data_IF_752546762626
#
_entry.id   IF_752546762626
#
_cell.length_a   1.000
_cell.length_b   1.000
_cell.length_c   1.000
_cell.angle_alpha   90.00
_cell.angle_beta   90.00
_cell.angle_gamma   90.00
#
_symmetry.space_group_name_H-M   'P 1'
#
loop_
_entity.id
_entity.type
_entity.pdbx_description
1 polymer ?
#
# COMPACT_ATOMS: atom_id res chain seq x y z
N UNK A 1 16.41 20.19 10.49
CA UNK A 1 16.15 18.94 11.23
C UNK A 1 16.79 17.60 10.78
N UNK A 2 17.53 16.10 10.75
CA UNK A 2 17.91 14.94 10.30
C UNK A 2 16.49 14.56 9.68
N UNK A 3 16.82 13.57 8.65
CA UNK A 3 15.88 13.12 7.68
C UNK A 3 15.81 11.90 8.00
N UNK A 4 15.41 11.64 9.12
CA UNK A 4 15.66 10.29 9.67
C UNK A 4 15.52 8.65 8.80
N UNK A 5 14.86 9.11 7.51
CA UNK A 5 14.47 7.95 6.40
C UNK A 5 16.08 7.46 5.86
N UNK A 6 16.82 9.09 5.69
CA UNK A 6 17.65 8.28 5.03
C UNK A 6 19.22 8.37 6.45
N UNK A 7 18.70 8.57 7.75
CA UNK A 7 19.85 8.24 8.26
C UNK A 7 20.14 6.06 8.56
N UNK A 8 18.48 5.91 8.04
CA UNK A 8 18.58 4.29 8.33
C UNK A 8 19.61 4.04 6.58
N UNK A 9 18.39 4.59 5.38
CA UNK A 9 19.27 3.98 4.14
C UNK A 9 20.88 4.93 3.30
N UNK A 10 21.80 5.69 4.28
CA UNK A 10 22.62 6.61 3.57
C UNK A 10 23.96 5.80 4.25
N UNK A 11 23.81 4.50 4.50
CA UNK A 11 25.22 3.12 4.74
C UNK A 11 26.14 3.88 3.81
N UNK A 12 27.85 3.30 4.45
CA UNK A 12 28.66 3.90 3.38
C UNK A 12 28.88 3.63 1.90
N UNK A 13 28.46 2.32 1.83
CA UNK A 13 28.21 1.52 0.55
C UNK A 13 27.28 2.84 -0.27
N UNK A 14 25.86 3.19 0.34
CA UNK A 14 25.10 4.09 -0.82
C UNK A 14 25.69 5.08 -0.79
N UNK A 15 26.55 5.89 0.23
CA UNK A 15 27.38 7.13 -0.07
C UNK A 15 28.72 7.37 -0.84
N UNK A 16 29.18 6.07 -0.56
CA UNK A 16 30.12 5.88 -2.24
C UNK A 16 29.48 6.17 -3.45
N UNK A 17 28.06 5.23 -3.41
CA UNK A 17 27.47 5.07 -4.44
C UNK A 17 27.24 6.47 -5.11
N UNK A 18 26.65 7.26 -4.17
CA UNK A 18 26.25 9.03 -4.36
C UNK A 18 27.54 9.85 -5.30
N UNK A 19 28.33 9.59 -3.98
CA UNK A 19 30.20 10.09 -4.72
C UNK A 19 30.21 9.74 -5.89
N UNK A 20 30.10 8.24 -6.65
CA UNK A 20 30.80 7.89 -7.63
C UNK A 20 29.65 8.48 -8.57
N UNK A 21 27.99 8.78 -8.04
CA UNK A 21 27.14 9.26 -9.50
C UNK A 21 27.12 10.57 -9.46
N UNK A 22 28.22 11.72 -8.55
CA UNK A 22 27.86 12.99 -8.90
C UNK A 22 27.04 13.72 -7.80
N UNK A 23 25.96 12.92 -7.00
CA UNK A 23 25.66 13.26 -5.97
C UNK A 23 25.55 13.11 -4.46
N UNK A 24 26.85 13.15 -4.40
CA UNK A 24 27.42 13.25 -2.98
C UNK A 24 27.74 14.02 -2.08
N UNK A 25 27.76 16.00 -2.47
CA UNK A 25 27.66 17.05 -2.03
C UNK A 25 26.29 17.16 -1.89
N UNK A 26 25.23 16.92 -3.11
CA UNK A 26 24.09 17.37 -2.60
C UNK A 26 23.02 16.55 -1.93
N UNK A 27 23.30 14.90 -1.50
CA UNK A 27 22.65 14.26 -0.22
C UNK A 27 23.66 14.46 0.91
N UNK A 28 24.89 15.28 1.22
CA UNK A 28 25.87 15.48 2.16
C UNK A 28 25.27 16.40 2.83
N UNK A 29 24.43 17.32 1.94
CA UNK A 29 23.65 18.90 2.48
C UNK A 29 22.55 18.37 2.26
N UNK A 30 21.77 17.87 2.02
CA UNK A 30 20.40 17.86 1.95
C UNK A 30 19.42 17.87 3.80
N UNK A 31 19.09 19.24 3.91
CA UNK A 31 18.27 19.36 5.13
C UNK A 31 16.59 19.18 4.81
N UNK A 32 16.01 18.31 4.73
CA UNK A 32 14.85 17.80 4.72
C UNK A 32 13.73 18.30 5.62
N UNK A 33 13.02 18.83 5.30
CA UNK A 33 11.99 19.46 6.41
C UNK A 33 10.90 18.59 6.28
N UNK A 34 10.73 17.28 6.70
CA UNK A 34 10.15 15.99 6.31
C UNK A 34 9.67 15.91 7.77
N UNK A 35 8.49 15.29 8.00
CA UNK A 35 7.96 14.34 9.12
C UNK A 35 8.33 12.58 8.78
N UNK A 36 9.09 11.99 9.17
CA UNK A 36 9.82 10.97 9.04
C UNK A 36 9.07 9.98 10.45
N UNK A 37 9.16 10.57 11.87
CA UNK A 37 9.07 9.86 12.89
C UNK A 37 8.13 9.31 13.10
N UNK A 38 6.89 9.62 13.02
CA UNK A 38 5.44 9.89 13.11
C UNK A 38 4.69 10.10 11.85
N UNK A 39 3.66 9.46 11.63
CA UNK A 39 2.25 9.74 10.98
C UNK A 39 1.54 10.63 10.95
N UNK A 40 1.19 11.76 10.70
CA UNK A 40 0.55 12.88 10.64
C UNK A 40 -1.06 12.46 10.04
N UNK A 41 -1.79 13.24 9.58
CA UNK A 41 -3.08 13.15 9.42
C UNK A 41 -3.05 13.05 8.02
N UNK A 42 -2.17 13.38 7.32
CA UNK A 42 -1.74 13.18 5.85
C UNK A 42 -1.16 11.78 5.78
N UNK A 43 -0.32 11.09 6.68
CA UNK A 43 0.00 9.70 6.23
C UNK A 43 -1.60 8.58 7.02
N UNK A 44 -2.06 9.37 7.62
CA UNK A 44 -3.32 8.92 8.54
C UNK A 44 -4.17 8.51 7.35
N UNK A 45 -4.75 9.16 6.77
CA UNK A 45 -5.78 9.62 5.83
C UNK A 45 -5.39 8.77 4.25
N UNK A 46 -3.94 9.04 4.06
CA UNK A 46 -3.49 8.09 2.94
C UNK A 46 -3.51 6.99 3.24
N UNK A 47 -3.11 5.96 4.37
CA UNK A 47 -3.03 4.70 4.79
C UNK A 47 -4.04 4.11 4.85
N UNK A 48 -5.30 4.81 5.10
CA UNK A 48 -6.49 4.41 5.17
C UNK A 48 -7.40 3.88 4.22
N UNK A 49 -6.84 4.38 3.18
CA UNK A 49 -7.72 4.57 1.87
C UNK A 49 -7.11 3.25 1.23
N UNK A 50 -5.67 3.08 1.43
CA UNK A 50 -5.23 1.45 0.88
C UNK A 50 -5.99 0.54 1.08
N UNK A 51 -6.18 -0.37 0.09
CA UNK A 51 -6.76 -1.94 -0.03
C UNK A 51 -5.20 -2.88 0.05
N UNK A 52 -4.17 -2.51 0.10
CA UNK A 52 -2.73 -2.89 -0.52
C UNK A 52 -1.71 -2.30 -0.22
N UNK A 53 -1.10 -3.51 0.86
CA UNK A 53 0.62 -2.91 0.52
C UNK A 53 1.54 -3.84 0.23
N UNK A 54 2.74 -3.67 -0.39
CA UNK A 54 3.94 -4.69 -0.55
C UNK A 54 4.66 -5.01 1.07
N UNK A 55 5.32 -6.17 1.83
CA UNK A 55 6.10 -5.73 3.07
C UNK A 55 7.13 -6.78 2.11
N UNK A 56 8.22 -6.21 2.84
CA UNK A 56 9.44 -6.82 2.52
C UNK A 56 10.14 -7.25 4.08
N UNK A 57 10.61 -8.34 4.28
CA UNK A 57 11.33 -9.50 5.29
C UNK A 57 12.18 -9.90 4.50
N UNK A 58 13.52 -9.91 5.60
CA UNK A 58 15.04 -10.66 5.00
C UNK A 58 14.93 -11.97 6.22
N UNK A 59 14.85 -13.03 5.14
CA UNK A 59 15.58 -14.66 6.07
C UNK A 59 16.78 -14.72 6.55
N UNK A 60 16.97 -15.57 7.60
CA UNK A 60 17.77 -15.57 8.18
C UNK A 60 19.49 -16.34 7.15
N UNK A 61 18.88 -16.07 5.80
CA UNK A 61 20.18 -16.54 5.11
C UNK A 61 20.51 -15.16 4.14
N UNK A 62 19.98 -14.17 4.71
CA UNK A 62 19.88 -12.85 4.49
C UNK A 62 19.10 -12.19 2.33
N UNK A 63 18.60 -13.38 2.64
CA UNK A 63 17.62 -12.91 1.24
C UNK A 63 16.70 -12.11 1.91
N UNK A 64 15.93 -11.35 0.41
CA UNK A 64 15.03 -10.34 0.84
C UNK A 64 14.09 -10.92 0.44
N UNK A 65 12.61 -11.02 0.89
CA UNK A 65 11.61 -11.76 0.51
C UNK A 65 10.88 -10.60 0.65
N UNK A 66 10.05 -10.50 -0.68
CA UNK A 66 8.95 -9.18 -0.99
C UNK A 66 7.29 -10.40 -1.38
N UNK A 67 6.45 -9.53 -0.16
CA UNK A 67 5.32 -10.26 -0.19
C UNK A 67 3.80 -9.23 -0.41
N UNK A 68 3.02 -8.98 -1.30
CA UNK A 68 1.97 -8.29 -1.37
C UNK A 68 0.79 -8.89 -0.67
N UNK A 69 0.76 -7.94 0.37
CA UNK A 69 -0.57 -8.26 1.65
C UNK A 69 -2.06 -7.31 1.08
N UNK A 70 -3.08 -7.83 0.85
CA UNK A 70 -4.46 -7.14 0.44
C UNK A 70 -5.36 -7.49 1.38
N UNK A 71 -6.15 -6.29 1.53
CA UNK A 71 -7.67 -6.19 2.34
C UNK A 71 -8.08 -5.28 1.77
N UNK A 72 -10.06 -5.33 2.13
CA UNK A 72 -10.75 -4.05 1.75
C UNK A 72 -10.01 -2.28 2.44
N UNK A 73 -9.85 -1.86 1.80
CA UNK A 73 -9.93 -0.39 2.81
C UNK A 73 -9.96 0.17 4.29
N UNK A 74 -8.85 0.43 5.04
CA UNK A 74 -9.07 0.43 6.55
C UNK A 74 -8.32 -1.27 7.28
N UNK A 75 -7.96 -2.01 6.36
CA UNK A 75 -7.68 -2.84 7.12
C UNK A 75 -5.84 -2.77 7.34
N UNK A 76 -5.29 -1.68 7.24
CA UNK A 76 -4.46 -0.88 7.64
C UNK A 76 -4.77 -0.09 8.88
N UNK A 77 -4.58 -0.27 9.96
CA UNK A 77 -5.22 0.66 11.50
C UNK A 77 -4.18 1.34 11.94
N UNK A 78 -4.36 2.85 12.20
CA UNK A 78 -3.10 2.79 13.16
C UNK A 78 -3.76 2.74 14.42
N UNK A 79 -3.18 2.19 15.31
CA UNK A 79 -2.75 2.21 16.48
C UNK A 79 -2.95 3.69 17.39
N UNK A 80 -1.67 4.35 16.95
CA UNK A 80 -1.29 5.13 17.33
C UNK A 80 -0.47 6.30 16.10
N UNK A 81 -0.32 7.56 16.71
CA UNK A 81 1.21 8.48 15.67
C UNK A 81 2.77 7.34 15.17
N UNK A 82 2.81 6.43 16.12
CA UNK A 82 4.21 5.53 15.40
C UNK A 82 3.67 4.11 15.10
N UNK A 83 2.38 3.36 15.15
CA UNK A 83 2.06 2.05 15.58
C UNK A 83 1.32 2.11 14.27
N UNK A 84 1.20 0.99 13.44
CA UNK A 84 0.23 0.25 12.85
C UNK A 84 -0.19 -1.04 13.28
N UNK A 85 -1.21 -1.37 12.80
CA UNK A 85 -1.40 -2.69 12.89
C UNK A 85 -2.64 -3.47 11.46
N UNK A 86 -2.12 -4.45 11.13
CA UNK A 86 -2.73 -5.17 9.93
C UNK A 86 -3.10 -6.80 10.32
N UNK A 87 -4.13 -7.16 9.91
CA UNK A 87 -4.60 -8.71 9.84
C UNK A 87 -3.70 -9.78 9.23
N UNK A 88 -3.13 -10.48 9.63
CA UNK A 88 -2.32 -11.60 8.36
C UNK A 88 -3.71 -12.20 8.16
N UNK A 89 -4.17 -12.58 7.28
CA UNK A 89 -5.08 -13.16 6.74
C UNK A 89 -4.49 -14.42 6.18
N UNK A 90 -5.00 -15.99 6.48
CA UNK A 90 -4.78 -17.14 5.98
C UNK A 90 -4.49 -16.97 4.42
N UNK A 91 -3.32 -17.20 3.99
CA UNK A 91 -2.85 -17.67 2.86
C UNK A 91 -2.83 -19.00 2.26
N UNK A 92 -2.00 -19.12 1.52
CA UNK A 92 -1.24 -20.23 1.08
C UNK A 92 0.09 -21.00 2.09
N UNK A 93 0.05 -21.04 3.16
CA UNK A 93 0.66 -21.42 4.79
C UNK A 93 1.99 -21.32 4.21
N UNK A 94 2.37 -20.98 3.04
CA UNK A 94 4.42 -20.48 3.37
C UNK A 94 5.04 -20.38 4.64
N UNK A 95 4.18 -19.70 5.53
CA UNK A 95 4.79 -18.82 6.03
C UNK A 95 6.30 -17.95 6.61
N UNK A 96 6.85 -18.07 5.45
CA UNK A 96 7.82 -17.02 5.17
C UNK A 96 7.64 -15.89 5.95
N UNK A 97 7.47 -14.65 5.63
CA UNK A 97 7.50 -13.52 6.44
C UNK A 97 7.28 -13.50 7.79
N UNK A 98 6.36 -14.32 8.52
CA UNK A 98 6.46 -14.94 9.81
C UNK A 98 7.60 -15.80 10.23
N UNK A 99 8.22 -16.20 9.61
CA UNK A 99 9.48 -16.87 10.21
C UNK A 99 10.50 -16.15 9.79
N UNK A 100 10.69 -15.12 8.79
CA UNK A 100 11.45 -14.31 8.81
C UNK A 100 11.46 -13.04 9.86
N UNK A 101 10.50 -12.61 10.20
CA UNK A 101 10.09 -11.79 11.23
C UNK A 101 10.36 -12.32 12.63
N UNK A 102 10.60 -13.75 12.84
CA UNK A 102 10.81 -13.68 14.22
C UNK A 102 12.29 -14.07 14.36
N UNK A 103 12.84 -14.65 13.54
CA UNK A 103 14.46 -13.94 13.45
C UNK A 103 15.06 -12.30 13.11
N UNK A 104 13.79 -11.80 12.73
CA UNK A 104 14.45 -10.51 12.36
C UNK A 104 13.37 -9.16 12.10
N UNK A 105 13.15 -8.68 12.97
CA UNK A 105 11.81 -8.28 13.54
C UNK A 105 11.60 -6.61 12.09
N UNK A 106 12.96 -6.60 11.32
CA UNK A 106 13.19 -5.46 10.47
C UNK A 106 12.29 -5.71 9.42
N UNK A 107 11.32 -4.58 8.87
CA UNK A 107 10.53 -4.74 7.50
C UNK A 107 10.64 -3.43 6.97
N UNK A 108 10.57 -3.70 5.57
CA UNK A 108 9.87 -2.25 4.90
C UNK A 108 8.61 -2.80 4.27
N UNK A 109 7.53 -1.52 4.45
CA UNK A 109 6.61 -1.27 3.99
C UNK A 109 6.42 -0.65 2.77
N UNK A 110 5.96 -0.99 1.62
CA UNK A 110 6.07 0.30 0.25
C UNK A 110 3.82 -0.04 -0.43
N UNK A 111 3.21 1.20 0.17
CA UNK A 111 2.07 1.46 -0.47
C UNK A 111 2.12 2.46 -1.21
N UNK A 112 1.43 1.91 -2.34
CA UNK A 112 1.14 2.70 -3.33
C UNK A 112 -0.23 3.16 -3.75
N UNK A 113 -0.48 4.36 -4.62
CA UNK A 113 -1.77 5.10 -5.03
C UNK A 113 -1.67 5.18 -6.10
N UNK A 114 -1.71 4.17 -6.93
CA UNK A 114 -1.72 4.35 -8.38
C UNK A 114 -2.16 5.50 -9.13
N UNK A 115 -3.60 5.68 -8.80
CA UNK A 115 -4.12 6.96 -9.69
C UNK A 115 -3.39 8.44 -9.19
N UNK A 116 -3.15 8.94 -8.19
CA UNK A 116 -2.76 10.06 -7.62
C UNK A 116 -0.77 9.68 -8.12
N UNK A 117 -0.69 8.52 -8.75
CA UNK A 117 1.19 8.19 -8.31
C UNK A 117 2.00 8.90 -6.98
N UNK A 118 1.34 8.54 -5.97
CA UNK A 118 1.79 8.87 -4.68
C UNK A 118 2.34 7.25 -4.03
N UNK A 119 3.40 7.29 -3.51
CA UNK A 119 3.53 5.84 -2.62
C UNK A 119 4.76 6.66 -1.56
N UNK A 120 3.79 6.05 -0.24
CA UNK A 120 5.11 5.90 1.35
C UNK A 120 5.69 4.48 1.31
N UNK A 121 6.87 4.76 1.57
CA UNK A 121 7.63 4.08 2.30
C UNK A 121 7.93 3.70 3.69
N UNK A 122 7.67 2.83 4.06
CA UNK A 122 8.07 2.95 6.03
C UNK A 122 9.03 1.76 6.01
N UNK A 123 10.00 2.06 7.02
CA UNK A 123 10.68 1.43 7.81
C UNK A 123 10.51 0.80 9.29
N UNK A 124 10.40 -0.23 9.42
CA UNK A 124 9.71 -0.79 10.92
C UNK A 124 9.72 -1.78 11.39
N UNK A 125 9.87 -1.91 12.32
CA UNK A 125 9.86 -3.29 13.31
C UNK A 125 8.87 -3.98 13.64
N UNK A 126 8.43 -5.06 12.95
CA UNK A 126 7.32 -6.19 13.11
C UNK A 126 6.94 -7.12 14.06
N UNK A 127 6.45 -6.93 14.67
CA UNK A 127 5.75 -8.36 15.70
C UNK A 127 4.68 -9.29 15.50
N UNK A 128 4.35 -10.10 15.41
CA UNK A 128 3.50 -10.99 15.51
C UNK A 128 2.73 -10.84 16.68
N UNK A 129 1.72 -11.02 16.73
CA UNK A 129 0.51 -11.39 18.07
C UNK A 129 -0.96 -12.34 17.70
N UNK A 130 -0.95 -12.88 18.71
CA UNK A 130 -1.84 -14.03 18.98
C UNK A 130 -3.27 -13.10 18.97
N UNK A 131 -4.08 -13.22 18.37
CA UNK A 131 -5.57 -12.47 18.62
C UNK A 131 -6.19 -13.03 19.51
N UNK A 132 -6.26 -14.29 20.02
CA UNK A 132 -7.03 -15.01 21.08
C UNK A 132 -6.19 -14.62 22.70
N UNK A 133 -5.09 -14.12 22.66
CA UNK A 133 -4.50 -13.75 23.62
C UNK A 133 -4.67 -11.96 24.24
N UNK A 134 -4.95 -11.32 22.88
CA UNK A 134 -5.22 -10.02 22.60
C UNK A 134 -6.40 -10.27 21.64
N UNK A 135 -7.32 -9.38 23.17
CA UNK A 135 -8.63 -9.06 22.33
C UNK A 135 -8.90 -7.88 22.63
N UNK A 136 -8.06 -6.94 22.56
CA UNK A 136 -8.34 -5.52 21.98
C UNK A 136 -7.72 -5.05 20.68
N UNK A 137 -6.50 -6.45 20.67
CA UNK A 137 -6.26 -5.99 19.11
C UNK A 137 -7.10 -6.45 18.07
N UNK A 138 -7.77 -7.79 18.60
CA UNK A 138 -8.18 -8.41 18.01
C UNK A 138 -10.01 -7.94 17.32
N UNK A 139 -10.17 -6.67 18.24
CA UNK A 139 -11.39 -6.08 18.28
C UNK A 139 -11.02 -5.05 17.40
N UNK A 140 -10.07 -4.51 17.26
CA UNK A 140 -9.26 -3.01 16.18
C UNK A 140 -9.45 -3.83 14.71
N UNK A 141 -8.79 -5.34 14.94
CA UNK A 141 -8.59 -5.81 13.35
C UNK A 141 -9.45 -6.92 13.26
N UNK A 142 -10.77 -6.58 13.50
CA UNK A 142 -11.83 -6.94 13.23
C UNK A 142 -12.35 -6.13 12.07
N UNK A 143 -12.97 -7.16 10.76
CA UNK A 143 -12.89 -6.35 9.68
C UNK A 143 -14.28 -7.02 8.97
N UNK A 144 -15.81 -6.16 9.06
CA UNK A 144 -17.64 -6.50 8.74
C UNK A 144 -17.00 -7.16 7.61
N UNK A 145 -17.73 -8.01 6.99
CA UNK A 145 -17.92 -8.50 6.08
C UNK A 145 -17.00 -9.05 5.04
N UNK A 146 -15.81 -8.98 6.22
CA UNK A 146 -14.42 -9.69 4.70
C UNK A 146 -14.05 -11.02 5.70
N UNK A 147 -14.61 -11.82 4.53
CA UNK A 147 -15.21 -13.27 4.25
C UNK A 147 -13.10 -14.26 4.95
N UNK A 148 -12.13 -13.44 5.13
CA UNK A 148 -10.86 -14.09 4.87
C UNK A 148 -10.17 -14.22 6.42
N UNK A 149 -10.22 -15.64 6.59
CA UNK A 149 -9.91 -16.00 8.15
C UNK A 149 -8.43 -15.33 8.66
N UNK A 150 -8.20 -14.76 9.53
CA UNK A 150 -7.24 -13.85 10.58
C UNK A 150 -6.52 -15.12 10.68
N UNK A 151 -5.29 -15.29 11.11
CA UNK A 151 -4.48 -16.35 11.77
C UNK A 151 -3.87 -15.44 13.20
N UNK A 152 -3.36 -13.76 12.98
CA UNK A 152 -2.72 -12.85 14.40
C UNK A 152 -2.92 -11.75 13.11
N UNK A 153 -2.74 -10.70 14.37
CA UNK A 153 -1.92 -9.43 14.37
C UNK A 153 -0.80 -9.22 13.71
N UNK A 154 -0.37 -8.63 12.82
CA UNK A 154 1.23 -7.95 12.62
C UNK A 154 1.16 -6.50 13.43
N UNK A 155 1.67 -6.66 14.07
CA UNK A 155 2.02 -4.86 15.03
C UNK A 155 3.94 -4.08 14.38
N UNK A 156 2.88 -3.03 13.90
CA UNK A 156 4.39 -2.59 12.91
C UNK A 156 4.17 -1.08 13.93
N UNK A 157 5.42 -1.04 14.03
CA UNK A 157 6.29 0.09 14.98
C UNK A 157 7.23 0.50 13.87
N UNK A 158 6.76 1.69 13.69
CA UNK A 158 7.70 3.19 12.66
C UNK A 158 9.10 3.27 13.23
N UNK A 159 9.55 2.86 12.31
CA UNK A 159 11.19 3.13 12.40
C UNK A 159 11.73 4.59 11.60
N UNK A 160 10.94 4.78 10.46
CA UNK A 160 10.93 5.78 9.77
C UNK A 160 10.32 5.76 8.55
N UNK A 161 9.37 7.05 7.60
CA UNK A 161 8.88 6.72 6.54
C UNK A 161 9.32 7.93 5.63
N UNK A 162 8.64 7.51 4.39
CA UNK A 162 9.20 8.83 3.40
C UNK A 162 8.03 8.71 2.21
N UNK A 163 7.88 9.61 1.37
CA UNK A 163 7.09 10.52 0.45
C UNK A 163 8.39 10.45 -0.93
N UNK A 164 8.12 9.42 -1.89
CA UNK A 164 8.81 9.53 -2.79
C UNK A 164 8.51 10.54 -4.17
N UNK A 165 8.87 11.03 -5.05
CA UNK A 165 8.76 11.66 -6.02
C UNK A 165 7.81 10.81 -7.20
N UNK A 166 6.92 11.24 -7.69
CA UNK A 166 5.64 11.03 -8.85
C UNK A 166 6.35 10.54 -9.93
N UNK A 167 7.17 10.81 -10.76
CA UNK A 167 7.76 10.72 -11.67
C UNK A 167 7.81 9.11 -12.12
N UNK A 168 7.65 8.91 -13.22
CA UNK A 168 7.03 7.44 -13.81
C UNK A 168 6.41 6.60 -13.15
N UNK A 169 5.57 6.90 -12.22
CA UNK A 169 4.23 6.22 -12.32
C UNK A 169 2.97 6.26 -13.12
N UNK A 170 3.24 5.44 -13.81
CA UNK A 170 2.09 4.99 -15.02
C UNK A 170 0.77 5.02 -13.85
N UNK A 171 -0.24 5.68 -14.08
CA UNK A 171 -1.66 5.55 -13.57
C UNK A 171 -2.41 4.68 -13.66
N UNK A 172 -3.21 3.87 -12.54
CA UNK A 172 -3.70 2.29 -12.82
C UNK A 172 -5.13 2.48 -11.91
N UNK A 173 -6.28 2.09 -12.57
CA UNK A 173 -7.09 2.16 -11.53
C UNK A 173 -7.94 1.37 -11.85
N UNK A 174 -8.52 0.76 -10.77
CA UNK A 174 -9.63 -0.27 -10.22
C UNK A 174 -11.04 -0.26 -11.29
N UNK A 175 -11.53 -1.47 -11.50
CA UNK A 175 -13.04 -1.09 -12.17
C UNK A 175 -13.77 0.08 -11.39
N UNK A 176 -13.77 -0.50 -10.17
CA UNK A 176 -14.56 0.82 -9.04
C UNK A 176 -14.38 1.96 -9.25
N UNK A 177 -13.30 2.31 -9.65
CA UNK A 177 -12.66 3.74 -9.63
C UNK A 177 -12.84 4.39 -10.69
N UNK A 178 -13.05 3.60 -11.96
CA UNK A 178 -13.26 3.49 -12.90
C UNK A 178 -15.05 3.97 -14.12
N UNK A 179 -16.30 2.92 -12.68
CA UNK A 179 -17.12 3.21 -13.10
C UNK A 179 -18.33 4.43 -12.74
N UNK A 180 -17.62 5.11 -12.20
CA UNK A 180 -18.46 6.75 -12.79
C UNK A 180 -18.46 7.60 -13.73
N UNK A 181 -17.14 7.18 -14.07
CA UNK A 181 -16.81 8.02 -15.61
C UNK A 181 -17.09 7.24 -16.90
N UNK A 182 -17.77 5.24 -16.35
CA UNK A 182 -18.04 4.37 -17.52
C UNK A 182 -19.64 4.32 -18.09
N UNK A 183 -20.20 5.16 -17.26
CA UNK A 183 -21.44 4.69 -16.72
C UNK A 183 -22.53 5.44 -17.33
N UNK A 184 -22.06 6.54 -17.60
CA UNK A 184 -22.49 7.61 -18.55
C UNK A 184 -22.19 7.19 -19.91
N UNK A 185 -21.15 6.55 -20.13
CA UNK A 185 -20.98 6.13 -21.97
C UNK A 185 -21.82 5.36 -22.05
N UNK A 186 -21.81 4.25 -20.79
CA UNK A 186 -22.35 2.77 -20.94
C UNK A 186 -24.10 3.17 -21.27
N UNK A 187 -24.55 4.24 -20.65
CA UNK A 187 -25.82 4.94 -20.97
C UNK A 187 -26.39 4.82 -22.01
N UNK A 188 -25.54 5.91 -22.24
CA UNK A 188 -25.43 6.49 -24.20
C UNK A 188 -25.27 5.71 -24.96
N UNK A 189 -24.36 4.47 -24.87
CA UNK A 189 -24.77 3.44 -25.88
C UNK A 189 -25.46 2.42 -25.71
N UNK A 190 -26.18 2.41 -24.75
CA UNK A 190 -27.97 1.43 -25.07
C UNK A 190 -28.69 2.46 -25.19
N UNK A 191 -28.81 3.36 -24.98
CA UNK A 191 -29.94 4.89 -25.83
C UNK A 191 -29.37 4.57 -27.03
N UNK A 192 -28.28 4.84 -27.58
CA UNK A 192 -28.12 4.58 -29.15
C UNK A 192 -28.13 3.20 -29.61
N UNK A 193 -28.27 2.28 -28.91
CA UNK A 193 -28.52 0.54 -29.64
C UNK A 193 -29.86 0.81 -29.59
N UNK A 194 -30.40 1.02 -28.93
CA UNK A 194 -32.62 1.41 -28.77
C UNK A 194 -32.79 2.21 -30.34
N UNK A 195 -32.00 3.25 -30.09
CA UNK A 195 -32.38 4.33 -31.19
C UNK A 195 -32.26 3.14 -32.63
N UNK A 196 -30.63 2.88 -33.10
CA UNK A 196 -30.61 1.94 -34.10
C UNK A 196 -31.55 1.25 -34.22
N UNK A 197 -31.83 -0.23 -33.14
CA UNK A 197 -33.39 -1.10 -33.63
C UNK A 197 -34.57 -0.72 -34.36
N UNK A 198 -34.86 0.83 -33.14
CA UNK A 198 -35.93 1.20 -33.47
C UNK A 198 -36.31 2.08 -35.29
N UNK A 199 -35.01 2.65 -35.16
CA UNK A 199 -34.77 3.05 -36.89
C UNK A 199 -34.84 1.90 -37.97
N UNK A 200 -34.00 0.95 -37.28
CA UNK A 200 -34.10 -0.20 -38.61
C UNK A 200 -35.50 -0.78 -38.98
N UNK A 201 -36.30 -1.17 -37.28
CA UNK A 201 -37.42 -1.53 -37.66
C UNK A 201 -37.91 -0.85 -38.61
N UNK A 202 -38.30 0.36 -38.56
CA UNK A 202 -38.98 1.36 -39.20
C UNK A 202 -38.80 1.20 -40.33
N UNK A 203 -37.26 1.31 -41.23
CA UNK A 203 -36.81 1.41 -42.42
C UNK A 203 -37.29 -0.30 -42.95
N UNK A 204 -37.23 -1.27 -42.34
CA UNK A 204 -37.58 -2.55 -42.84
C UNK A 204 -39.18 -2.64 -43.23
N UNK A 205 -40.44 -2.17 -42.22
CA UNK A 205 -41.54 -1.96 -42.44
C UNK A 205 -41.97 -1.20 -43.44
N UNK A 206 -40.76 -0.05 -44.27
CA UNK A 206 -41.19 0.58 -45.29
C UNK A 206 -40.74 0.47 -47.09
N UNK A 207 -40.26 -0.91 -46.65
CA UNK A 207 -40.38 -1.70 -47.87
C UNK A 207 -40.47 -2.89 -48.54
N UNK A 208 -41.53 -3.24 -47.26
CA UNK A 208 -42.66 -4.13 -47.27
C UNK A 208 -43.85 -3.45 -47.90
#
# INVERSE_FOLDING_TARGET
MSYGFLDIASTPAVRAAQEANGAGEYWANFHGDRAFDRFTEAEAAFIAERDSLYMATVSESGWPYVQHRGGPPGFIRLLDEKTLAIPDFRGNRQYISTGNLAANDRAALFLMDYPHRRRLKIYAHIEARDLSADPELAAKLTLPDYRAKVERGLVIHLAAFDWNCPQHITPRFSETELEPALAPIRSRLEALEAENQALRAKLAAKED
#
